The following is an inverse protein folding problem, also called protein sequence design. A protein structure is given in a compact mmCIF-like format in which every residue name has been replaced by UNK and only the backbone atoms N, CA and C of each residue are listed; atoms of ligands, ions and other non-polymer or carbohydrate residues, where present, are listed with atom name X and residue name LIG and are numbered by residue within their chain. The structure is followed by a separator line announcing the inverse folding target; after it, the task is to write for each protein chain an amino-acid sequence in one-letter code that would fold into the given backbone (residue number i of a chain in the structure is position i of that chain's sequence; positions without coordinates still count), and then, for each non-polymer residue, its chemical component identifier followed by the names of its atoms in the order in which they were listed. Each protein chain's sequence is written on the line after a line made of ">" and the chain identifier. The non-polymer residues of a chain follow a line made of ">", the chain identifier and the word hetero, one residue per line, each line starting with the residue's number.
data_IF_425795754322
#
_entry.id   IF_425795754322
#
_cell.length_a   1.000
_cell.length_b   1.000
_cell.length_c   1.000
_cell.angle_alpha   90.00
_cell.angle_beta   90.00
_cell.angle_gamma   90.00
#
_symmetry.space_group_name_H-M   'P 1'
#
loop_
_entity.id
_entity.type
_entity.pdbx_description
1 polymer ?
#
# COMPACT_ATOMS: atom_id res chain seq x y z
N UNK A 1 -7.88 9.70 -2.35
CA UNK A 1 -8.25 9.12 -0.63
C UNK A 1 -7.12 9.96 0.21
N UNK A 2 -7.36 11.19 0.80
CA UNK A 2 -7.05 11.97 1.46
C UNK A 2 -6.92 11.29 3.02
N UNK A 3 -5.77 11.60 3.14
CA UNK A 3 -5.68 11.17 4.92
C UNK A 3 -5.14 12.05 5.97
N UNK A 4 -4.87 13.32 4.87
CA UNK A 4 -3.83 14.25 5.95
C UNK A 4 -4.83 15.02 6.94
N UNK A 5 -6.05 14.48 6.72
CA UNK A 5 -7.02 15.49 7.82
C UNK A 5 -6.83 14.33 9.02
N UNK A 6 -6.41 13.03 8.77
CA UNK A 6 -6.59 12.05 9.81
C UNK A 6 -4.78 11.79 10.58
N UNK A 7 -3.84 12.20 9.79
CA UNK A 7 -2.19 12.05 9.98
C UNK A 7 -1.75 13.31 10.62
N UNK A 8 -1.68 13.74 11.66
CA UNK A 8 -1.06 14.77 12.08
C UNK A 8 0.15 14.98 12.16
N UNK A 9 0.92 16.01 10.95
CA UNK A 9 2.05 16.15 10.55
C UNK A 9 2.42 15.64 9.47
N UNK A 10 1.56 14.67 8.71
CA UNK A 10 1.98 14.60 7.75
C UNK A 10 0.97 14.75 6.02
N UNK A 11 1.85 15.44 5.29
CA UNK A 11 0.84 15.95 4.34
C UNK A 11 1.43 15.08 2.87
N UNK A 12 0.38 15.00 1.56
CA UNK A 12 0.60 15.00 0.43
C UNK A 12 2.25 15.63 0.13
N UNK A 13 2.97 14.95 -0.47
CA UNK A 13 4.35 15.11 -1.41
C UNK A 13 3.84 15.36 -2.77
N UNK A 14 3.29 16.13 -3.19
CA UNK A 14 2.75 16.08 -4.73
C UNK A 14 1.86 15.27 -4.74
N UNK A 15 1.09 15.29 -6.02
CA UNK A 15 -0.07 14.45 -5.82
C UNK A 15 0.25 13.34 -6.57
N UNK A 16 -0.83 12.28 -5.67
CA UNK A 16 -0.84 11.28 -6.37
C UNK A 16 -0.86 10.57 -7.65
N UNK A 17 -0.27 9.85 -8.17
CA UNK A 17 -0.28 9.18 -9.41
C UNK A 17 -0.92 8.04 -9.47
N UNK A 18 -1.77 7.70 -10.54
CA UNK A 18 -2.32 6.65 -11.14
C UNK A 18 -1.97 6.39 -12.31
N UNK A 19 -2.26 5.01 -12.44
CA UNK A 19 -2.45 4.48 -13.84
C UNK A 19 -3.23 2.45 -13.92
N UNK A 20 -3.23 2.91 -15.31
CA UNK A 20 -4.65 1.31 -15.67
C UNK A 20 -3.68 0.46 -16.40
N UNK A 21 -4.60 -1.16 -16.52
CA UNK A 21 -3.80 -1.50 -17.47
C UNK A 21 -2.22 -1.51 -17.62
N UNK A 22 -1.76 -1.27 -18.82
CA UNK A 22 -0.54 -1.52 -19.25
C UNK A 22 0.43 -0.19 -19.06
N UNK A 23 -0.26 0.70 -18.92
CA UNK A 23 -0.02 2.17 -18.11
C UNK A 23 1.13 1.96 -16.97
N UNK A 24 0.54 0.97 -16.20
CA UNK A 24 1.46 0.53 -15.17
C UNK A 24 2.80 0.71 -15.24
N UNK A 25 3.04 0.26 -16.69
CA UNK A 25 4.88 -0.36 -16.55
C UNK A 25 5.70 1.41 -16.92
N UNK A 26 4.92 2.46 -17.41
CA UNK A 26 5.46 3.75 -17.24
C UNK A 26 5.48 4.23 -15.59
N UNK A 27 4.92 3.89 -14.64
CA UNK A 27 4.36 4.50 -13.91
C UNK A 27 5.62 3.69 -12.29
N UNK A 28 5.96 2.57 -12.65
CA UNK A 28 6.99 1.84 -11.71
C UNK A 28 7.88 0.29 -12.23
N UNK A 29 8.78 0.50 -11.81
CA UNK A 29 10.02 -0.24 -12.60
C UNK A 29 10.23 -1.99 -11.89
N UNK A 30 10.61 -2.61 -12.78
CA UNK A 30 10.05 -4.03 -12.26
C UNK A 30 8.90 -3.54 -11.54
N UNK A 31 8.49 -5.58 -11.49
CA UNK A 31 7.13 -5.51 -10.58
C UNK A 31 5.86 -5.47 -11.19
N UNK A 32 6.08 -4.50 -11.84
CA UNK A 32 5.00 -4.16 -13.48
C UNK A 32 4.32 -5.53 -14.08
N UNK A 33 5.26 -6.48 -14.51
CA UNK A 33 5.05 -7.53 -14.99
C UNK A 33 3.97 -8.49 -14.07
N UNK A 34 4.20 -8.75 -13.03
CA UNK A 34 3.77 -9.50 -12.15
C UNK A 34 2.11 -9.23 -11.70
N UNK A 35 1.99 -7.98 -11.55
CA UNK A 35 1.00 -6.86 -11.56
C UNK A 35 0.15 -7.39 -12.42
N UNK A 36 0.27 -7.19 -13.35
CA UNK A 36 -0.53 -7.52 -15.19
C UNK A 36 -0.91 -8.76 -15.31
N UNK A 37 0.29 -9.56 -15.10
CA UNK A 37 0.12 -11.17 -15.15
C UNK A 37 -1.05 -11.74 -14.18
N UNK A 38 -0.93 -11.05 -13.04
CA UNK A 38 -1.97 -11.29 -11.79
C UNK A 38 -3.74 -11.02 -11.90
N UNK A 39 -3.38 -10.01 -12.56
CA UNK A 39 -5.31 -9.48 -13.24
C UNK A 39 -5.28 -7.82 -12.48
N UNK A 40 -4.29 -6.88 -13.07
CA UNK A 40 -4.38 -5.70 -12.62
C UNK A 40 -5.43 -4.87 -13.32
N UNK A 41 -5.70 -3.81 -12.48
CA UNK A 41 -7.10 -2.58 -13.20
C UNK A 41 -6.32 -1.51 -12.95
N UNK A 42 -5.82 -0.97 -11.53
CA UNK A 42 -5.29 0.10 -11.60
C UNK A 42 -4.47 0.26 -10.40
N UNK A 43 -3.76 1.08 -10.13
CA UNK A 43 -2.56 1.81 -8.82
C UNK A 43 -3.00 3.12 -8.60
N UNK A 44 -2.95 3.77 -7.73
CA UNK A 44 -2.68 4.79 -7.09
C UNK A 44 -1.49 4.64 -6.06
N UNK A 45 -0.80 5.51 -6.33
CA UNK A 45 0.94 5.75 -6.04
C UNK A 45 0.84 6.93 -5.27
N UNK A 46 1.03 7.46 -3.40
CA UNK A 46 1.13 8.85 -3.30
C UNK A 46 1.83 8.95 -2.11
N UNK A 47 2.98 9.79 -2.12
CA UNK A 47 3.88 9.82 -1.06
C UNK A 47 3.30 11.13 -0.25
N UNK A 48 3.91 10.58 1.45
CA UNK A 48 3.25 11.60 2.60
C UNK A 48 4.79 12.31 2.98
N UNK A 49 4.95 13.18 3.90
CA UNK A 49 5.69 13.86 3.80
C UNK A 49 5.59 14.89 5.71
N UNK A 50 6.73 14.26 6.51
CA UNK A 50 6.74 15.43 7.51
C UNK A 50 7.39 16.34 7.45
N UNK A 51 7.68 16.95 8.59
CA UNK A 51 8.04 18.47 8.69
C UNK A 51 9.59 17.94 9.16
N UNK A 52 10.06 17.17 8.96
CA UNK A 52 11.31 16.36 9.19
C UNK A 52 12.21 15.66 8.00
N UNK A 53 11.02 16.24 6.35
CA UNK A 53 11.75 15.80 5.55
C UNK A 53 11.70 13.67 5.49
N UNK A 54 10.80 13.19 6.55
CA UNK A 54 10.52 11.95 6.47
C UNK A 54 9.75 11.41 5.56
N UNK A 55 9.42 10.63 4.67
CA UNK A 55 8.50 10.01 3.67
C UNK A 55 8.04 9.02 4.02
N UNK A 56 6.51 8.56 3.99
CA UNK A 56 5.90 7.31 3.34
C UNK A 56 5.36 7.51 2.05
N UNK A 57 5.94 5.81 1.46
CA UNK A 57 5.01 6.11 0.09
C UNK A 57 3.72 4.42 0.52
N UNK A 58 2.58 5.13 -0.01
CA UNK A 58 1.52 4.86 -0.51
C UNK A 58 1.45 4.07 -2.08
N UNK A 59 0.93 2.62 -2.05
CA UNK A 59 0.92 1.96 -3.19
C UNK A 59 -0.66 1.03 -2.94
N UNK A 60 -1.34 1.43 -3.76
CA UNK A 60 -2.74 0.88 -3.70
C UNK A 60 -3.33 0.71 -4.47
N UNK A 61 -3.32 -0.93 -5.29
CA UNK A 61 -3.25 -1.80 -6.27
C UNK A 61 -4.59 -2.34 -6.70
N UNK A 62 -5.69 -1.95 -7.42
CA UNK A 62 -6.65 -2.33 -7.41
C UNK A 62 -6.65 -3.67 -8.26
N UNK A 63 -6.79 -5.26 -8.16
CA UNK A 63 -6.63 -5.89 -8.67
C UNK A 63 -8.16 -6.31 -9.50
N UNK A 64 -8.29 -7.58 -10.11
CA UNK A 64 -9.79 -7.57 -10.96
C UNK A 64 -10.00 -8.72 -10.50
N UNK A 65 -9.47 -9.38 -9.37
CA UNK A 65 -10.41 -9.85 -8.14
C UNK A 65 -9.71 -10.07 -7.26
N UNK A 66 -10.57 -10.25 -5.85
CA UNK A 66 -9.72 -10.98 -4.55
C UNK A 66 -8.90 -11.99 -4.64
N UNK A 67 -8.99 -13.04 -5.84
CA UNK A 67 -7.59 -13.97 -5.68
C UNK A 67 -6.71 -13.11 -6.44
N UNK A 68 -6.92 -11.94 -7.44
CA UNK A 68 -5.59 -11.75 -7.98
C UNK A 68 -5.01 -11.19 -6.96
N UNK A 69 -5.68 -9.92 -6.09
CA UNK A 69 -4.96 -9.67 -5.05
C UNK A 69 -4.64 -10.02 -3.97
N UNK A 70 -5.00 -10.99 -3.87
CA UNK A 70 -4.61 -12.69 -3.06
C UNK A 70 -3.02 -13.06 -3.11
N UNK A 71 -2.40 -12.90 -4.54
CA UNK A 71 -1.85 -13.63 -5.02
C UNK A 71 -1.02 -13.09 -4.82
N UNK A 72 -1.06 -11.67 -5.43
CA UNK A 72 0.34 -10.79 -4.71
C UNK A 72 0.65 -10.12 -4.05
N UNK A 73 -0.48 -10.40 -3.16
CA UNK A 73 -0.34 -9.93 -1.19
C UNK A 73 0.76 -11.18 -0.67
N UNK A 74 0.39 -12.47 -1.35
CA UNK A 74 1.87 -13.55 -1.09
C UNK A 74 2.92 -13.51 -1.44
N UNK A 75 3.32 -13.03 -2.99
CA UNK A 75 3.98 -12.53 -3.22
C UNK A 75 5.39 -11.38 -2.79
N UNK A 76 4.57 -10.80 -2.36
CA UNK A 76 4.73 -9.13 -1.82
C UNK A 76 5.07 -9.24 -0.30
N UNK A 77 4.71 -10.68 0.36
CA UNK A 77 4.75 -10.52 2.05
C UNK A 77 5.77 -11.01 2.41
N UNK A 78 5.89 -12.81 1.28
CA UNK A 78 7.41 -13.48 0.86
C UNK A 78 6.95 -14.11 2.37
N UNK A 79 8.20 -14.74 3.26
CA UNK A 79 7.60 -15.84 4.38
C UNK A 79 8.64 -14.90 5.36
N UNK A 80 9.18 -13.80 5.51
CA UNK A 80 9.88 -13.35 6.19
C UNK A 80 9.31 -12.09 7.34
N UNK A 81 8.11 -11.92 6.31
CA UNK A 81 7.44 -11.03 7.49
C UNK A 81 6.92 -11.63 8.59
N UNK A 82 6.75 -10.63 9.79
CA UNK A 82 5.46 -10.96 11.06
C UNK A 82 3.98 -10.58 10.37
N UNK A 83 3.32 -11.55 10.79
CA UNK A 83 1.52 -11.23 10.39
C UNK A 83 1.37 -10.14 11.42
N UNK A 84 0.70 -8.99 10.92
CA UNK A 84 -0.06 -8.24 11.22
C UNK A 84 -1.69 -8.08 11.63
N UNK A 85 -2.39 -7.52 12.13
CA UNK A 85 -4.09 -7.56 11.89
C UNK A 85 -4.38 -6.25 11.20
N UNK A 86 -4.65 -5.86 9.95
CA UNK A 86 -5.13 -4.89 9.12
C UNK A 86 -5.37 -5.50 7.60
N UNK A 87 -6.61 -5.25 7.59
CA UNK A 87 -7.61 -5.70 6.78
C UNK A 87 -7.52 -7.42 6.64
N UNK A 88 -7.74 -8.24 5.14
CA UNK A 88 -7.88 -9.33 5.88
C UNK A 88 -6.47 -10.46 5.70
N UNK A 89 -5.81 -9.89 5.56
CA UNK A 89 -4.53 -10.23 5.57
C UNK A 89 -3.46 -9.33 5.49
N UNK A 90 -2.36 -9.42 6.68
CA UNK A 90 -1.41 -8.44 6.31
C UNK A 90 0.27 -8.87 7.08
N UNK A 91 1.08 -8.30 6.57
CA UNK A 91 2.76 -8.64 6.89
C UNK A 91 3.65 -7.53 7.11
N UNK A 92 4.29 -7.47 7.89
CA UNK A 92 5.30 -6.06 8.41
C UNK A 92 6.61 -7.09 8.24
N UNK A 93 7.23 -6.59 7.24
CA UNK A 93 8.52 -7.05 7.12
C UNK A 93 9.88 -5.98 6.86
N UNK A 94 10.30 -5.94 7.66
CA UNK A 94 11.95 -4.56 8.19
C UNK A 94 10.89 -3.17 8.02
N UNK A 95 10.47 -2.45 7.01
CA UNK A 95 9.72 -1.21 7.17
C UNK A 95 8.84 -1.67 5.91
N UNK A 96 8.70 -2.27 5.22
CA UNK A 96 7.08 -2.68 4.53
C UNK A 96 5.95 -3.89 5.33
N UNK A 97 4.88 -2.63 4.84
CA UNK A 97 3.91 -3.30 5.32
C UNK A 97 2.54 -3.33 3.84
N UNK A 98 2.24 -4.94 4.04
CA UNK A 98 1.70 -5.61 2.85
C UNK A 98 0.33 -5.84 3.20
N UNK A 99 -0.73 -4.88 2.91
CA UNK A 99 -2.29 -5.78 3.27
C UNK A 99 -2.83 -6.04 2.11
N UNK A 100 -4.22 -7.04 2.09
CA UNK A 100 -5.02 -7.30 1.51
C UNK A 100 -6.48 -6.80 2.24
N UNK A 101 -7.24 -6.23 1.05
CA UNK A 101 -8.74 -6.52 1.04
C UNK A 101 -9.68 -6.32 0.56
N UNK A 102 -10.44 -7.27 0.25
CA UNK A 102 -11.03 -7.49 -1.02
C UNK A 102 -10.31 -7.51 -2.32
N UNK A 103 -10.58 -6.87 -3.77
CA UNK A 103 -9.81 -6.96 -5.19
C UNK A 103 -8.35 -6.03 -4.53
N UNK A 104 -8.40 -5.36 -3.51
CA UNK A 104 -7.07 -4.24 -3.22
C UNK A 104 -5.88 -4.73 -2.63
N UNK A 105 -4.45 -4.83 -3.39
CA UNK A 105 -3.51 -4.91 -2.71
C UNK A 105 -2.68 -3.54 -2.20
N UNK A 106 -1.99 -3.28 -0.65
CA UNK A 106 -1.73 -2.52 -0.56
C UNK A 106 -0.49 -2.26 0.18
N UNK A 107 0.71 -1.39 -0.18
CA UNK A 107 1.85 -1.25 0.14
C UNK A 107 2.56 0.00 0.72
N UNK A 108 2.57 -0.24 2.16
CA UNK A 108 3.09 0.94 2.76
C UNK A 108 4.89 0.60 3.17
N UNK A 109 5.43 1.89 2.28
CA UNK A 109 6.86 1.50 2.67
C UNK A 109 7.27 3.23 3.50
N UNK A 110 8.06 2.64 4.88
CA UNK A 110 8.47 3.42 6.01
C UNK A 110 9.85 3.92 5.31
N UNK A 111 10.65 4.36 6.09
CA UNK A 111 12.19 4.94 6.41
C UNK A 111 12.69 4.29 7.28
N UNK A 112 12.38 3.61 8.21
CA UNK A 112 13.30 2.95 9.12
C UNK A 112 12.53 1.91 10.26
N UNK A 113 13.02 0.95 10.88
CA UNK A 113 12.38 -0.02 11.72
C UNK A 113 12.20 0.48 13.03
N UNK A 114 12.62 1.27 13.29
CA UNK A 114 11.88 1.96 14.77
C UNK A 114 10.69 1.65 15.27
N UNK A 115 10.41 1.55 16.72
CA UNK A 115 8.85 1.44 17.05
C UNK A 115 8.16 2.25 16.24
N UNK A 116 8.42 4.02 16.30
CA UNK A 116 7.64 4.80 16.10
C UNK A 116 6.71 5.07 14.77
N UNK A 117 8.12 4.09 13.77
CA UNK A 117 7.54 4.20 12.77
C UNK A 117 7.27 2.85 12.30
N UNK A 118 7.13 1.92 12.65
CA UNK A 118 6.32 0.93 12.51
C UNK A 118 4.89 1.29 12.71
N UNK A 119 4.88 2.31 14.08
CA UNK A 119 3.13 2.43 14.82
C UNK A 119 2.45 3.26 13.82
N UNK A 120 3.19 3.50 12.93
CA UNK A 120 2.54 5.16 12.17
C UNK A 120 2.23 3.98 11.01
N UNK A 121 3.10 3.27 10.82
CA UNK A 121 2.61 2.42 9.14
C UNK A 121 1.55 1.62 9.50
N UNK A 122 1.16 0.61 10.91
CA UNK A 122 0.41 0.29 11.40
C UNK A 122 -1.13 1.17 11.26
N UNK A 123 -0.87 2.28 11.91
CA UNK A 123 -2.06 3.00 12.26
C UNK A 123 -2.13 3.90 10.35
N UNK A 124 -1.40 4.02 9.79
CA UNK A 124 -1.74 4.33 8.37
C UNK A 124 -2.73 3.45 7.71
N UNK A 125 -2.21 2.15 7.81
CA UNK A 125 -2.78 0.90 7.11
C UNK A 125 -4.27 0.87 7.59
N UNK A 126 -4.55 1.06 9.02
CA UNK A 126 -5.66 0.75 9.46
C UNK A 126 -6.79 2.01 8.28
N UNK A 127 -6.21 3.34 8.79
CA UNK A 127 -7.03 4.29 7.94
C UNK A 127 -7.19 3.88 6.72
N UNK A 128 -5.89 3.26 5.94
CA UNK A 128 -6.77 2.97 4.68
C UNK A 128 -7.14 1.97 4.63
N UNK A 129 -7.43 0.94 5.16
CA UNK A 129 -8.21 0.05 5.09
C UNK A 129 -9.61 -0.03 5.72
N UNK A 130 -9.97 1.57 6.28
CA UNK A 130 -11.46 1.65 6.31
C UNK A 130 -11.64 2.57 5.15
N UNK A 131 -10.86 3.18 4.39
CA UNK A 131 -11.41 3.66 3.65
C UNK A 131 -11.41 2.81 2.10
N UNK A 132 -10.61 1.72 1.88
CA UNK A 132 -11.16 0.83 1.16
C UNK A 132 -12.54 -0.04 1.93
N UNK A 133 -13.33 0.49 1.72
CA UNK A 133 -14.71 0.34 2.39
C UNK A 133 -15.01 -0.60 2.29
N UNK A 134 -15.72 -2.03 2.38
CA UNK A 134 -16.59 -2.74 1.97
C UNK A 134 -17.48 -2.23 1.05
N UNK A 135 -17.94 -2.23 -0.15
CA UNK A 135 -19.10 -1.99 -1.04
C UNK A 135 -19.82 -2.60 -0.34
N UNK A 136 -20.82 -1.63 -0.45
CA UNK A 136 -22.63 -1.81 -0.20
C UNK A 136 -23.22 -2.81 -0.97
#
# INVERSE_FOLDING_TARGET
>A
MPLESDLKGWKLDGEPQTAEGIRLFELINGGAEEYVKEGFSRVILATYRNKEGKRINLEIYEMLSPEAANSIQRKKAGDKGRRVFVGEEAALDDYYLNFRKGAYQVTLSGYDTQRETLELLLGMAQLVAERISAPH
#
